data_IF_593341473714
#
_entry.id   IF_593341473714
#
_cell.length_a   1.000
_cell.length_b   1.000
_cell.length_c   1.000
_cell.angle_alpha   90.00
_cell.angle_beta   90.00
_cell.angle_gamma   90.00
#
_symmetry.space_group_name_H-M   'P 1'
#
loop_
_entity.id
_entity.type
_entity.pdbx_description
1 polymer ?
#
# COMPACT_ATOMS: atom_id res chain seq x y z
N UNK A 1 5.06 -10.79 -6.99
CA UNK A 1 4.49 -10.34 -8.28
C UNK A 1 2.61 -10.14 -8.48
N UNK A 2 2.13 -9.24 -8.78
CA UNK A 2 0.70 -9.28 -8.98
C UNK A 2 0.32 -10.61 -9.52
N UNK A 3 0.50 -11.28 -10.51
CA UNK A 3 0.00 -12.59 -10.83
C UNK A 3 0.22 -14.07 -10.46
N UNK A 4 1.66 -13.54 -9.49
CA UNK A 4 2.07 -14.79 -8.67
C UNK A 4 0.83 -14.74 -7.48
N UNK A 5 0.58 -13.71 -6.83
CA UNK A 5 -0.15 -13.21 -5.77
C UNK A 5 -1.50 -13.58 -6.23
N UNK A 6 -2.31 -13.28 -7.36
CA UNK A 6 -3.51 -14.07 -7.79
C UNK A 6 -3.27 -15.10 -7.90
N UNK A 7 -2.62 -16.30 -8.40
CA UNK A 7 -2.32 -17.48 -8.51
C UNK A 7 -2.40 -17.93 -6.82
N UNK A 8 -1.44 -17.77 -6.23
CA UNK A 8 -1.68 -17.94 -4.33
C UNK A 8 -3.07 -18.15 -3.83
N UNK A 9 -3.72 -16.64 -4.32
CA UNK A 9 -4.90 -16.59 -3.81
C UNK A 9 -5.78 -17.86 -4.13
N UNK A 10 -6.22 -17.76 -5.69
CA UNK A 10 -6.42 -18.93 -5.84
C UNK A 10 -6.73 -20.69 -5.26
N UNK A 11 -5.44 -20.91 -5.09
CA UNK A 11 -4.81 -22.24 -4.31
C UNK A 11 -5.32 -22.12 -3.19
N UNK A 12 -5.56 -20.66 -2.66
CA UNK A 12 -5.84 -20.55 -0.88
C UNK A 12 -7.24 -21.10 -1.18
N UNK A 13 -7.73 -20.63 -2.23
CA UNK A 13 -9.32 -20.59 -2.11
C UNK A 13 -10.08 -21.70 -2.47
N UNK A 14 -9.32 -22.58 -3.49
CA UNK A 14 -9.31 -23.98 -3.70
C UNK A 14 -8.71 -25.01 -2.95
N UNK A 15 -8.74 -24.60 -1.93
CA UNK A 15 -8.09 -25.43 -0.55
C UNK A 15 -8.90 -25.54 0.58
N UNK A 16 -9.95 -24.76 0.16
CA UNK A 16 -11.44 -24.86 0.75
C UNK A 16 -10.78 -24.27 2.23
N UNK A 17 -9.53 -24.04 2.70
CA UNK A 17 -9.22 -23.54 4.37
C UNK A 17 -10.01 -22.01 4.35
N UNK A 18 -10.48 -21.97 5.43
CA UNK A 18 -11.27 -20.50 5.43
C UNK A 18 -10.22 -19.23 6.36
N UNK A 19 -10.00 -18.01 5.32
CA UNK A 19 -9.89 -17.46 5.77
C UNK A 19 -10.54 -16.01 5.28
N UNK A 20 -10.18 -15.21 6.20
CA UNK A 20 -10.97 -13.49 6.19
C UNK A 20 -10.14 -12.51 6.36
N UNK A 21 -8.48 -12.83 5.92
CA UNK A 21 -7.42 -11.44 5.93
C UNK A 21 -6.62 -11.51 4.63
N UNK A 22 -6.83 -10.58 3.73
CA UNK A 22 -5.24 -10.77 2.68
C UNK A 22 -4.54 -9.18 3.23
N UNK A 23 -3.52 -10.07 3.86
CA UNK A 23 -2.43 -9.18 4.03
C UNK A 23 -1.14 -9.13 2.78
N UNK A 24 -1.16 -8.48 2.03
CA UNK A 24 -0.31 -8.55 0.79
C UNK A 24 0.72 -7.09 0.98
N UNK A 25 2.37 -7.63 1.07
CA UNK A 25 3.30 -6.81 1.07
C UNK A 25 3.54 -5.73 0.32
N UNK A 26 2.32 -5.58 -0.66
CA UNK A 26 2.28 -4.49 -1.70
C UNK A 26 1.03 -4.32 -2.48
N UNK A 27 1.00 -3.25 -2.74
CA UNK A 27 -0.29 -2.81 -3.72
C UNK A 27 -0.59 -3.73 -5.13
N UNK A 28 0.09 -4.18 -5.69
CA UNK A 28 0.81 -4.72 -7.08
C UNK A 28 -0.04 -6.24 -6.44
N UNK A 29 0.26 -6.90 -5.62
CA UNK A 29 -0.09 -8.27 -4.44
C UNK A 29 -1.38 -8.41 -4.06
N UNK A 30 -1.81 -6.95 -3.68
CA UNK A 30 -3.45 -6.75 -3.01
C UNK A 30 -4.18 -7.01 -4.36
N UNK A 31 -3.80 -5.81 -5.63
CA UNK A 31 -4.57 -6.53 -6.69
C UNK A 31 -4.77 -7.82 -7.27
N UNK A 32 -4.04 -8.37 -7.24
CA UNK A 32 -3.69 -10.14 -7.78
C UNK A 32 -4.17 -10.90 -6.76
N UNK A 33 -4.60 -10.16 -5.66
CA UNK A 33 -5.27 -10.87 -4.68
C UNK A 33 -6.85 -11.05 -4.81
N UNK A 34 -7.13 -9.55 -5.39
CA UNK A 34 -8.54 -9.19 -5.42
C UNK A 34 -9.15 -10.06 -6.45
N UNK A 35 -8.03 -9.76 -7.22
CA UNK A 35 -8.89 -9.86 -8.88
C UNK A 35 -9.21 -11.49 -8.72
N UNK A 36 -8.44 -12.65 -8.13
CA UNK A 36 -8.89 -13.76 -7.61
C UNK A 36 -10.43 -13.86 -6.81
N UNK A 37 -10.29 -12.83 -5.22
CA UNK A 37 -11.49 -13.01 -5.38
C UNK A 37 -12.59 -13.29 -5.57
N UNK A 38 -12.48 -11.54 -6.44
CA UNK A 38 -13.71 -11.51 -7.52
C UNK A 38 -13.97 -12.45 -8.61
N UNK A 39 -12.99 -13.32 -8.95
CA UNK A 39 -13.26 -14.31 -9.84
C UNK A 39 -14.44 -15.52 -9.10
N UNK A 40 -13.95 -15.91 -7.76
CA UNK A 40 -14.37 -16.71 -6.89
C UNK A 40 -15.85 -15.94 -6.59
N UNK A 41 -16.33 -14.92 -6.35
CA UNK A 41 -17.54 -14.19 -6.30
C UNK A 41 -16.84 -13.79 -4.50
N UNK A 42 -15.90 -14.14 -4.30
CA UNK A 42 -15.96 -13.46 -2.89
C UNK A 42 -15.67 -12.30 -2.51
N UNK A 43 -16.77 -11.47 -1.44
CA UNK A 43 -17.06 -10.24 -1.18
C UNK A 43 -15.62 -9.86 -0.68
N UNK A 44 -15.12 -8.63 -0.51
CA UNK A 44 -14.10 -8.03 0.05
C UNK A 44 -13.93 -6.68 0.72
N UNK A 45 -13.22 -5.95 1.45
CA UNK A 45 -13.55 -4.70 1.39
C UNK A 45 -14.29 -4.49 3.05
N UNK A 46 -14.61 -3.28 2.72
CA UNK A 46 -15.57 -2.26 4.06
C UNK A 46 -16.72 -3.64 4.52
N UNK A 47 -17.35 -3.94 3.74
CA UNK A 47 -18.78 -4.43 3.67
C UNK A 47 -18.74 -6.19 3.69
N UNK A 48 -17.66 -6.38 3.30
CA UNK A 48 -17.19 -7.64 2.35
C UNK A 48 -17.08 -8.97 3.77
N UNK A 49 -16.78 -10.07 2.77
CA UNK A 49 -15.79 -11.24 3.68
C UNK A 49 -14.41 -11.79 4.11
N UNK A 50 -14.00 -10.52 3.41
CA UNK A 50 -12.43 -10.33 3.23
C UNK A 50 -11.78 -9.04 3.62
N UNK A 51 -11.27 -9.09 4.94
CA UNK A 51 -10.31 -7.96 4.63
C UNK A 51 -8.83 -7.86 3.85
N UNK A 52 -9.00 -6.72 2.94
CA UNK A 52 -7.75 -6.24 2.12
C UNK A 52 -6.92 -5.53 2.84
N UNK A 53 -5.36 -5.59 2.98
CA UNK A 53 -4.71 -4.58 3.00
C UNK A 53 -3.70 -4.57 2.13
N UNK A 54 -2.97 -3.30 1.86
CA UNK A 54 -1.91 -3.19 0.81
C UNK A 54 -0.91 -2.53 1.69
N UNK A 55 -0.02 -2.16 0.48
CA UNK A 55 1.58 -1.24 0.99
C UNK A 55 2.01 -0.71 -0.18
N UNK A 56 2.50 0.53 -0.33
CA UNK A 56 3.13 1.36 -0.93
C UNK A 56 2.32 2.47 -1.03
N UNK A 57 0.99 3.17 -1.26
CA UNK A 57 0.35 4.12 -1.39
C UNK A 57 0.40 4.53 -2.83
N UNK A 58 0.12 3.54 -3.76
CA UNK A 58 -0.11 3.42 -5.20
C UNK A 58 -1.43 4.30 -5.06
N UNK A 59 -1.60 5.65 -6.40
CA UNK A 59 -2.35 6.20 -5.94
C UNK A 59 -4.12 5.00 -6.73
N UNK A 60 -3.96 4.20 -6.99
CA UNK A 60 -4.57 3.37 -7.42
C UNK A 60 -5.25 2.59 -6.39
N UNK A 61 -4.62 2.30 -5.20
CA UNK A 61 -4.79 1.42 -4.00
C UNK A 61 -5.48 2.30 -3.36
N UNK A 62 -5.32 3.84 -2.99
CA UNK A 62 -5.71 4.57 -2.01
C UNK A 62 -7.24 4.95 -3.16
N UNK A 63 -7.51 4.86 -4.11
CA UNK A 63 -8.46 4.55 -4.87
C UNK A 63 -9.80 3.32 -4.06
N UNK A 64 -9.07 2.56 -4.60
CA UNK A 64 -9.74 1.35 -4.07
C UNK A 64 -10.30 1.51 -2.80
N UNK A 65 -8.96 1.93 -1.38
CA UNK A 65 -9.68 1.91 -0.61
C UNK A 65 -10.43 3.46 0.03
N UNK A 66 -10.79 4.28 -1.33
CA UNK A 66 -11.79 5.15 -0.57
C UNK A 66 -13.22 4.57 -1.27
N UNK A 67 -12.97 3.84 -2.14
CA UNK A 67 -13.91 3.74 -2.56
C UNK A 67 -14.58 2.06 -1.47
N UNK A 68 -14.24 1.85 -0.63
CA UNK A 68 -14.26 1.05 0.14
C UNK A 68 -14.32 -1.41 -0.26
N UNK A 69 -13.35 -0.81 -1.19
CA UNK A 69 -13.08 -2.38 -1.94
C UNK A 69 -11.78 -2.85 -1.17
N UNK A 70 -11.45 -1.98 -0.39
CA UNK A 70 -10.27 -2.53 0.37
C UNK A 70 -10.48 -1.87 1.92
N UNK A 71 -9.53 -1.89 3.11
CA UNK A 71 -9.50 -1.75 4.14
C UNK A 71 -8.48 -0.98 4.81
N UNK A 72 -7.26 -0.93 4.21
CA UNK A 72 -6.45 -0.18 4.61
C UNK A 72 -4.83 -0.72 3.58
N UNK A 73 -4.15 0.29 4.14
CA UNK A 73 -3.08 0.87 2.95
C UNK A 73 -1.63 1.28 4.00
N UNK A 74 -0.44 0.97 3.59
CA UNK A 74 0.54 1.65 4.28
C UNK A 74 1.40 2.05 3.61
N UNK A 75 1.99 3.30 4.01
CA UNK A 75 2.84 3.90 3.18
C UNK A 75 3.84 3.14 3.30
N UNK A 76 4.86 2.64 2.49
CA UNK A 76 6.66 2.63 1.78
C UNK A 76 6.74 3.81 0.99
N UNK A 77 6.87 5.05 1.27
CA UNK A 77 7.55 5.53 0.48
C UNK A 77 8.93 5.67 -0.17
N UNK A 78 9.18 5.08 -1.55
CA UNK A 78 10.71 5.58 -2.49
C UNK A 78 11.54 6.49 -2.01
N UNK A 79 10.54 7.80 -2.23
CA UNK A 79 10.89 9.03 -1.85
C UNK A 79 12.27 9.48 -1.00
N UNK A 80 13.37 9.15 -0.58
CA UNK A 80 14.40 9.00 0.34
C UNK A 80 15.32 10.16 -0.52
N UNK A 81 15.30 10.70 -1.80
CA UNK A 81 16.39 11.28 -1.64
C UNK A 81 16.42 12.91 -1.37
N UNK A 82 15.74 13.69 -1.26
CA UNK A 82 15.69 14.58 -0.17
C UNK A 82 16.50 14.16 1.02
N UNK A 83 16.43 13.61 1.62
CA UNK A 83 16.69 12.77 3.24
C UNK A 83 18.03 12.64 2.93
N UNK A 84 18.56 11.79 2.08
CA UNK A 84 19.90 11.71 1.57
C UNK A 84 20.67 12.51 0.79
N UNK A 85 20.29 13.92 0.17
CA UNK A 85 20.62 14.94 -0.19
C UNK A 85 20.71 15.88 1.11
N UNK A 86 20.32 15.73 1.84
CA UNK A 86 20.21 16.86 3.36
C UNK A 86 21.69 16.00 3.76
N UNK A 87 21.88 14.63 4.10
CA UNK A 87 22.61 14.24 4.70
C UNK A 87 24.26 14.01 4.34
N UNK A 88 23.72 14.64 3.03
CA UNK A 88 25.27 14.58 1.83
C UNK A 88 25.98 16.21 2.46
N UNK A 89 24.72 17.06 2.07
CA UNK A 89 25.48 18.77 2.75
C UNK A 89 26.19 18.36 3.99
N UNK A 90 25.09 17.95 5.11
CA UNK A 90 25.54 18.06 6.31
C UNK A 90 26.89 17.33 6.34
N UNK A 91 27.55 16.50 5.84
CA UNK A 91 28.73 15.58 5.65
C UNK A 91 29.57 16.50 5.15
N UNK A 92 29.44 17.02 4.00
CA UNK A 92 30.06 18.05 2.87
C UNK A 92 30.41 19.33 3.78
N UNK A 93 29.98 19.91 5.14
CA UNK A 93 29.53 21.07 5.75
C UNK A 93 30.99 20.91 7.14
N UNK A 94 30.89 19.36 7.12
CA UNK A 94 31.79 19.09 8.29
C UNK A 94 30.98 18.81 9.41
N UNK A 95 29.65 18.54 9.23
CA UNK A 95 28.71 18.96 10.46
C UNK A 95 28.56 16.66 10.99
N UNK A 96 28.54 16.52 11.89
CA UNK A 96 28.35 15.02 12.44
C UNK A 96 26.70 14.64 12.20
N UNK A 97 26.62 13.77 11.33
CA UNK A 97 25.26 13.22 11.25
C UNK A 97 25.31 12.54 13.01
N UNK A 98 23.48 13.43 13.69
CA UNK A 98 23.36 12.85 14.74
C UNK A 98 22.27 11.57 14.37
N UNK A 99 22.71 10.18 14.94
CA UNK A 99 22.47 8.91 14.47
C UNK A 99 22.36 8.03 15.63
N UNK A 100 21.56 8.21 16.19
CA UNK A 100 21.41 7.20 17.42
C UNK A 100 21.55 5.88 17.11
N UNK A 101 21.33 5.15 16.02
CA UNK A 101 21.48 3.87 15.39
C UNK A 101 22.19 3.71 14.24
N UNK A 102 22.65 4.44 13.85
CA UNK A 102 23.27 4.56 12.49
C UNK A 102 22.40 4.15 11.37
N UNK A 103 20.53 4.80 11.99
CA UNK A 103 19.36 4.62 10.68
C UNK A 103 18.76 5.79 10.90
N UNK A 104 18.34 6.55 9.71
CA UNK A 104 17.50 6.89 9.86
C UNK A 104 16.15 6.48 9.58
N UNK A 105 15.04 7.20 10.66
CA UNK A 105 13.70 6.67 10.49
C UNK A 105 12.75 7.47 10.45
N UNK A 106 11.68 7.12 9.38
CA UNK A 106 11.33 8.50 8.29
C UNK A 106 10.04 8.21 9.06
N UNK A 107 8.81 8.99 9.16
CA UNK A 107 7.17 8.03 9.90
C UNK A 107 6.46 8.40 8.21
N UNK A 108 6.07 7.21 8.59
CA UNK A 108 4.99 6.96 7.53
C UNK A 108 3.54 6.68 7.86
N UNK A 109 2.44 6.75 6.78
CA UNK A 109 1.37 6.76 7.57
C UNK A 109 0.90 5.31 7.25
N UNK A 110 -0.18 5.30 7.93
CA UNK A 110 -1.33 4.28 7.03
C UNK A 110 -2.64 5.12 6.97
N UNK A 111 -3.38 4.31 6.03
CA UNK A 111 -4.70 5.21 5.75
C UNK A 111 -6.01 4.02 5.69
N UNK A 112 -6.90 3.71 6.39
CA UNK A 112 -8.18 2.94 6.16
C UNK A 112 -8.86 4.04 5.45
N UNK A 113 -9.72 2.99 4.98
CA UNK A 113 -11.40 3.20 4.63
C UNK A 113 -12.15 4.78 4.62
N UNK A 114 -12.09 4.07 6.42
CA UNK A 114 -13.24 5.04 7.22
C UNK A 114 -12.74 6.75 7.35
N UNK A 115 -11.80 6.70 6.70
CA UNK A 115 -10.89 8.15 7.23
C UNK A 115 -10.61 8.80 6.07
N UNK A 116 -9.81 7.92 5.05
CA UNK A 116 -9.39 8.43 4.00
C UNK A 116 -9.76 9.40 3.18
N UNK A 117 -8.89 10.43 2.89
CA UNK A 117 -9.53 12.14 2.09
C UNK A 117 -9.00 11.96 0.81
N UNK A 118 -9.56 13.02 -0.23
CA UNK A 118 -9.49 13.22 -1.35
C UNK A 118 -7.90 14.02 -1.20
N UNK A 119 -7.99 14.88 -0.16
CA UNK A 119 -6.53 15.31 0.09
C UNK A 119 -5.67 14.44 0.33
N UNK A 120 -5.60 13.57 0.93
CA UNK A 120 -4.40 12.04 1.56
C UNK A 120 -4.09 11.19 0.07
N UNK A 121 -4.82 11.28 -0.84
CA UNK A 121 -4.38 10.85 -1.85
C UNK A 121 -3.74 11.48 -3.13
N UNK A 122 -4.34 12.98 -2.93
CA UNK A 122 -3.68 13.72 -3.91
C UNK A 122 -1.68 13.56 -3.10
N UNK A 123 -1.70 14.27 -1.92
CA UNK A 123 -0.22 14.17 -1.15
C UNK A 123 0.33 12.86 -1.07
N UNK A 124 -0.29 11.77 -0.87
CA UNK A 124 0.26 10.80 -0.68
C UNK A 124 0.39 9.55 -1.57
N UNK A 125 -0.27 9.60 -2.01
CA UNK A 125 -0.35 8.61 -3.54
C UNK A 125 0.43 8.79 -4.48
N UNK A 126 1.28 7.05 -4.68
CA UNK A 126 1.90 7.53 -5.52
C UNK A 126 2.17 6.66 -6.81
N UNK A 127 2.85 7.68 -8.13
CA UNK A 127 2.06 7.26 -9.52
C UNK A 127 0.49 7.70 -10.12
N UNK A 128 0.43 7.31 -11.21
CA UNK A 128 -0.59 7.71 -12.45
C UNK A 128 -2.10 7.71 -11.09
N UNK A 129 -2.91 8.35 -11.08
CA UNK A 129 -4.53 8.71 -10.88
C UNK A 129 -5.50 7.81 -11.75
N UNK A 130 -5.95 6.83 -11.48
CA UNK A 130 -6.70 6.26 -12.65
C UNK A 130 -8.56 7.20 -12.45
N UNK A 131 -8.54 7.85 -11.54
CA UNK A 131 -9.03 8.68 -11.36
C UNK A 131 -9.63 9.89 -12.20
N UNK A 132 -8.38 10.21 -12.53
CA UNK A 132 -8.12 11.75 -13.26
C UNK A 132 -7.65 11.14 -15.00
N UNK A 133 -8.92 11.13 -15.98
CA UNK A 133 -8.70 11.32 -17.23
C UNK A 133 -8.00 12.70 -17.83
N UNK A 134 -7.14 12.46 -18.20
CA UNK A 134 -6.33 14.18 -18.26
C UNK A 134 -7.26 14.08 -19.95
#
# INVERSE_FOLDING_TARGET
DEAEAKTITEAAINSGEPFNVIYAENDGMARGAVAALDEAGITHGVDGDVIVMGFDTNRYALRELQAGNWNYDGQCSPYQAQVISDMIQQLEAGEALNLESKKIITEERGFDAATITEEDIVNYGIGDDPGVIE
#
